data_IF_006685981622
#
_entry.id   IF_006685981622
#
_cell.length_a   1.000
_cell.length_b   1.000
_cell.length_c   1.000
_cell.angle_alpha   90.00
_cell.angle_beta   90.00
_cell.angle_gamma   90.00
#
_symmetry.space_group_name_H-M   'P 1'
#
loop_
_entity.id
_entity.type
_entity.pdbx_description
1 polymer ?
#
# COMPACT_ATOMS: atom_id res chain seq x y z
N UNK A 1 -13.22 3.54 12.82
CA UNK A 1 -13.95 2.47 11.92
C UNK A 1 -12.74 1.48 11.44
N UNK A 2 -11.35 1.91 10.96
CA UNK A 2 -10.23 1.03 10.32
C UNK A 2 -9.85 -0.39 12.02
N UNK A 3 -9.27 0.80 12.78
CA UNK A 3 -9.06 0.33 13.92
C UNK A 3 -9.94 -0.24 14.65
N UNK A 4 -11.26 -0.62 14.31
CA UNK A 4 -12.42 -1.16 15.18
C UNK A 4 -12.89 -2.27 14.16
N UNK A 5 -12.39 -2.78 13.33
CA UNK A 5 -12.69 -3.41 12.55
C UNK A 5 -11.83 -4.72 13.17
N UNK A 6 -13.23 -6.17 13.48
CA UNK A 6 -12.52 -7.09 14.04
C UNK A 6 -11.53 -7.93 13.13
N UNK A 7 -11.75 -7.78 11.86
CA UNK A 7 -11.43 -8.45 11.46
C UNK A 7 -10.80 -7.98 9.80
N UNK A 8 -9.02 -7.32 10.02
CA UNK A 8 -8.55 -6.58 8.70
C UNK A 8 -8.29 -7.67 7.32
N UNK A 9 -8.21 -7.59 6.37
CA UNK A 9 -7.71 -7.95 5.32
C UNK A 9 -7.18 -7.35 4.60
N UNK A 10 -5.99 -7.89 3.70
CA UNK A 10 -5.33 -7.25 2.48
C UNK A 10 -5.84 -5.99 2.12
N UNK A 11 -7.55 -5.37 1.36
CA UNK A 11 -7.84 -5.10 0.56
C UNK A 11 -8.19 -3.84 1.78
N UNK A 12 -8.55 -4.12 3.07
CA UNK A 12 -9.06 -2.79 3.90
C UNK A 12 -7.07 -2.18 4.33
N UNK A 13 -6.39 -2.88 4.33
CA UNK A 13 -4.68 -1.98 4.89
C UNK A 13 -4.81 -1.48 3.20
N UNK A 14 -5.02 -1.77 2.06
CA UNK A 14 -4.75 -1.36 0.63
C UNK A 14 -5.66 0.33 1.21
N UNK A 15 -6.26 -0.09 0.82
CA UNK A 15 -7.48 1.31 1.19
C UNK A 15 -6.54 2.04 2.47
N UNK A 16 -6.12 1.87 3.28
CA UNK A 16 -5.99 3.35 4.33
C UNK A 16 -4.46 3.39 4.03
N UNK A 17 -3.41 2.49 3.17
CA UNK A 17 -1.94 2.96 2.93
C UNK A 17 -2.23 3.85 1.71
N UNK A 18 -3.45 3.88 0.58
CA UNK A 18 -3.47 4.52 -0.47
C UNK A 18 -4.15 5.78 0.02
N UNK A 19 -4.70 5.95 1.20
CA UNK A 19 -5.39 7.38 1.50
C UNK A 19 -4.36 7.88 2.10
N UNK A 20 -3.37 7.44 2.97
CA UNK A 20 -2.12 8.14 3.61
C UNK A 20 -1.14 8.55 2.16
N UNK A 21 -0.79 8.06 1.73
CA UNK A 21 -0.30 8.40 0.20
C UNK A 21 -1.22 9.45 -0.37
N UNK A 22 -2.01 9.61 -0.60
CA UNK A 22 -2.44 10.22 -1.47
C UNK A 22 -2.59 11.56 -0.65
N UNK A 23 -2.52 11.57 0.45
CA UNK A 23 -2.65 12.92 1.47
C UNK A 23 -1.33 13.09 1.57
N UNK A 24 -0.22 12.78 1.15
CA UNK A 24 1.34 12.84 1.45
C UNK A 24 1.95 12.35 2.86
N UNK A 25 0.94 11.89 3.38
CA UNK A 25 1.49 11.50 4.86
C UNK A 25 2.15 9.89 4.80
N UNK A 26 3.58 10.18 4.27
CA UNK A 26 4.19 8.74 4.24
C UNK A 26 4.50 8.16 5.71
N UNK A 27 4.70 9.00 6.31
CA UNK A 27 5.23 7.94 8.00
C UNK A 27 3.65 7.07 8.37
N UNK A 28 2.93 7.85 8.32
CA UNK A 28 1.44 6.84 8.39
C UNK A 28 1.50 5.83 7.58
N UNK A 29 1.22 5.83 5.56
CA UNK A 29 1.48 4.83 5.25
C UNK A 29 2.69 3.51 5.34
N UNK A 30 3.67 4.39 5.55
CA UNK A 30 4.67 3.00 6.37
C UNK A 30 4.45 2.62 7.31
N UNK A 31 4.04 3.45 8.53
CA UNK A 31 3.11 2.56 9.71
C UNK A 31 2.29 1.23 9.74
N UNK A 32 1.43 1.58 8.41
CA UNK A 32 0.42 0.60 8.01
C UNK A 32 1.20 -0.57 7.07
N UNK A 33 2.40 0.18 6.33
CA UNK A 33 2.87 -0.97 5.47
C UNK A 33 3.50 -2.28 6.54
N UNK A 34 4.33 -1.57 7.80
CA UNK A 34 4.67 -2.29 8.29
C UNK A 34 3.86 -3.53 9.49
N UNK A 35 2.74 -2.70 9.93
CA UNK A 35 1.89 -3.28 10.66
C UNK A 35 0.85 -4.88 9.94
N UNK A 36 1.22 -4.06 8.25
CA UNK A 36 0.34 -5.03 7.44
C UNK A 36 1.30 -6.57 7.51
N UNK A 37 2.59 -6.53 7.32
CA UNK A 37 3.36 -7.43 7.73
C UNK A 37 3.38 -8.08 8.81
N UNK A 38 3.13 -7.16 10.26
CA UNK A 38 3.42 -7.93 11.65
C UNK A 38 1.91 -8.40 11.95
N UNK A 39 1.19 -8.59 10.98
CA UNK A 39 -0.05 -8.97 11.13
C UNK A 39 -0.11 -10.63 10.12
N UNK A 40 1.13 -10.41 9.48
CA UNK A 40 1.11 -12.23 8.36
C UNK A 40 0.64 -11.65 7.22
N UNK A 41 0.70 -10.38 6.86
CA UNK A 41 -0.11 -10.59 5.39
C UNK A 41 0.99 -10.14 4.46
N UNK A 42 1.29 -10.79 3.61
CA UNK A 42 2.08 -9.92 2.54
C UNK A 42 1.68 -9.27 1.28
N UNK A 43 2.03 -7.69 2.09
CA UNK A 43 1.56 -6.84 0.72
C UNK A 43 1.91 -6.69 -0.98
N UNK A 44 0.97 -6.70 -1.60
CA UNK A 44 0.79 -6.96 -2.70
C UNK A 44 1.79 -5.57 -3.73
N UNK A 45 1.74 -5.77 -5.01
CA UNK A 45 2.43 -5.00 -5.76
C UNK A 45 1.29 -3.47 -5.37
N UNK A 46 0.08 -3.15 -4.74
CA UNK A 46 -0.30 -1.73 -4.96
C UNK A 46 -0.51 -1.63 -3.49
N UNK A 47 -0.12 -2.28 -2.57
CA UNK A 47 0.36 -1.85 -1.14
C UNK A 47 1.93 -1.21 -1.51
N UNK A 48 2.83 -1.76 -2.23
CA UNK A 48 4.35 -1.35 -2.44
C UNK A 48 4.06 0.19 -3.50
N UNK A 49 3.20 0.37 -4.31
CA UNK A 49 3.04 1.28 -5.27
C UNK A 49 2.40 2.88 -4.35
N UNK A 50 1.96 2.46 -3.53
CA UNK A 50 1.03 3.33 -2.20
C UNK A 50 2.41 3.72 -1.51
N UNK A 51 3.01 2.93 -1.16
CA UNK A 51 3.70 3.61 0.16
C UNK A 51 4.94 4.23 -1.26
N UNK A 52 5.50 3.46 -1.81
CA UNK A 52 6.15 4.94 -3.15
C UNK A 52 6.12 6.00 -3.17
N UNK A 53 4.92 5.65 -3.53
CA UNK A 53 4.11 6.99 -3.82
C UNK A 53 4.12 8.03 -2.52
N UNK A 54 3.63 7.68 -1.33
CA UNK A 54 3.70 8.33 -0.13
C UNK A 54 5.13 8.82 0.04
N UNK A 55 6.13 7.88 -0.09
CA UNK A 55 7.74 8.31 -0.30
C UNK A 55 8.47 9.61 -0.77
N UNK A 56 7.59 10.31 -1.73
CA UNK A 56 8.12 11.08 -2.71
C UNK A 56 8.44 10.48 -4.23
N UNK A 57 8.61 9.06 -4.26
CA UNK A 57 9.53 8.13 -5.12
C UNK A 57 8.72 7.97 -6.41
N UNK A 58 8.62 8.99 -7.08
CA UNK A 58 7.31 8.70 -8.82
C UNK A 58 7.92 8.10 -9.48
N UNK A 59 9.00 8.11 -9.68
CA UNK A 59 9.89 7.38 -10.95
C UNK A 59 9.68 5.71 -10.69
N UNK A 60 10.30 5.11 -9.11
CA UNK A 60 9.89 4.00 -8.68
C UNK A 60 8.45 3.21 -8.54
N UNK A 61 7.37 3.94 -7.92
CA UNK A 61 6.59 3.70 -8.00
C UNK A 61 5.62 3.39 -9.26
N UNK A 62 6.12 4.62 -10.35
CA UNK A 62 5.61 4.59 -12.26
C UNK A 62 5.71 2.91 -12.73
N UNK A 63 7.26 2.44 -12.15
CA UNK A 63 7.79 1.69 -12.52
C UNK A 63 7.39 0.54 -12.22
N UNK A 64 6.97 0.35 -10.98
CA UNK A 64 6.04 -0.99 -9.72
C UNK A 64 5.01 -0.77 -10.96
N UNK A 65 3.86 0.64 -10.80
CA UNK A 65 2.65 0.26 -11.47
C UNK A 65 2.83 -0.38 -12.92
N UNK A 66 3.75 0.42 -13.69
CA UNK A 66 4.03 -0.39 -14.96
C UNK A 66 4.12 -1.89 -15.29
N UNK A 67 4.78 -2.56 -14.34
CA UNK A 67 5.13 -4.16 -14.18
C UNK A 67 3.84 -4.71 -13.72
N UNK A 68 2.86 -4.24 -12.97
CA UNK A 68 1.57 -4.33 -12.41
C UNK A 68 0.54 -5.03 -13.28
N UNK A 69 0.60 -3.83 -14.09
CA UNK A 69 -0.35 -3.40 -15.35
C UNK A 69 0.18 -4.66 -16.36
N UNK A 70 1.92 -5.27 -16.68
CA UNK A 70 2.15 -5.77 -17.44
C UNK A 70 1.78 -7.52 -16.97
N UNK A 71 1.76 -7.69 -15.83
CA UNK A 71 0.92 -9.23 -15.36
C UNK A 71 -0.42 -9.43 -15.35
N UNK A 72 -0.86 -8.41 -15.46
CA UNK A 72 -2.91 -8.67 -15.98
C UNK A 72 -3.12 -8.65 -16.56
N UNK A 73 -2.03 -9.15 -17.54
CA UNK A 73 -2.54 -9.17 -19.37
C UNK A 73 -2.07 -10.80 -19.63
N UNK A 74 -1.75 -11.76 -18.74
CA UNK A 74 -1.43 -13.09 -18.97
C UNK A 74 -2.50 -13.77 -17.71
#
# INVERSE_FOLDING_TARGET
MFDEMGVRDLVSWNSMISGYSTMGFAKEAIGLFMETREEGFEPDEMTLVSVLWACGDLDLGRWVEGLVLEKKME
#
